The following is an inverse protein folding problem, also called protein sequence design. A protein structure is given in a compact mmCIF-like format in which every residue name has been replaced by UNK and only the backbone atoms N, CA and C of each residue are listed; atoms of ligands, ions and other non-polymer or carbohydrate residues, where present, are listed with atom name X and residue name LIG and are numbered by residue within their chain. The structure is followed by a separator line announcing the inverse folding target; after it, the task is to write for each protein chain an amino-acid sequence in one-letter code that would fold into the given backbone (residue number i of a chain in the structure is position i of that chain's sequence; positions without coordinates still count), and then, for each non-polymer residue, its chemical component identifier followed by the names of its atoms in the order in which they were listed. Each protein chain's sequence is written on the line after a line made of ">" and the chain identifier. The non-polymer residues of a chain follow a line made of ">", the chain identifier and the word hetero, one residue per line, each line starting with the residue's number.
data_IF_819232781145
#
_entry.id   IF_819232781145
#
_cell.length_a   1.000
_cell.length_b   1.000
_cell.length_c   1.000
_cell.angle_alpha   90.00
_cell.angle_beta   90.00
_cell.angle_gamma   90.00
#
_symmetry.space_group_name_H-M   'P 1'
#
loop_
_entity.id
_entity.type
_entity.pdbx_description
1 polymer ?
#
# COMPACT_ATOMS: atom_id res chain seq x y z
N UNK A 1 8.30 23.58 10.50
CA UNK A 1 8.95 22.36 9.88
C UNK A 1 8.17 21.43 9.15
N UNK A 2 7.56 22.01 7.87
CA UNK A 2 6.50 21.20 7.58
C UNK A 2 6.90 20.70 5.58
N UNK A 3 8.00 21.95 5.53
CA UNK A 3 8.20 21.87 4.33
C UNK A 3 9.36 20.81 3.54
N UNK A 4 9.55 19.22 3.99
CA UNK A 4 10.34 18.38 3.89
C UNK A 4 9.22 17.24 3.88
N UNK A 5 7.84 17.41 4.09
CA UNK A 5 7.27 15.77 3.40
C UNK A 5 6.90 15.85 1.98
N UNK A 6 7.15 14.85 1.62
CA UNK A 6 7.12 13.81 0.26
C UNK A 6 8.49 13.82 0.01
N UNK A 7 8.55 12.03 0.33
CA UNK A 7 10.05 11.51 -0.10
C UNK A 7 9.39 10.28 -1.34
N UNK A 8 10.46 9.92 -2.11
CA UNK A 8 9.59 8.81 -2.80
C UNK A 8 11.35 7.62 -1.65
N UNK A 9 10.79 6.60 -1.72
CA UNK A 9 11.36 5.33 -1.73
C UNK A 9 11.37 4.29 -2.46
N UNK A 10 12.49 3.88 -3.12
CA UNK A 10 12.67 2.87 -3.78
C UNK A 10 13.51 1.32 -3.41
N UNK A 11 12.76 0.60 -3.46
CA UNK A 11 13.24 -0.84 -2.85
C UNK A 11 13.41 -1.93 -3.89
N UNK A 12 14.68 -2.08 -4.62
CA UNK A 12 15.17 -2.61 -5.68
C UNK A 12 15.60 -3.85 -5.54
N UNK A 13 15.99 -4.83 -6.41
CA UNK A 13 17.06 -6.01 -6.18
C UNK A 13 16.57 -7.06 -6.01
N UNK A 14 16.84 -8.02 -6.30
CA UNK A 14 16.61 -9.24 -6.01
C UNK A 14 16.68 -10.20 -4.34
N UNK A 15 17.05 -9.41 -3.82
CA UNK A 15 17.73 -9.67 -2.13
C UNK A 15 16.07 -9.44 -1.27
N UNK A 16 15.73 -10.75 -0.57
CA UNK A 16 14.92 -10.49 0.62
C UNK A 16 15.15 -9.43 1.33
N UNK A 17 13.77 -8.90 1.35
CA UNK A 17 13.74 -7.79 2.58
C UNK A 17 12.93 -6.69 2.19
N UNK A 18 12.72 -5.84 0.53
CA UNK A 18 12.36 -5.22 0.07
C UNK A 18 10.52 -4.58 1.06
N UNK A 19 10.12 -5.69 0.77
CA UNK A 19 8.87 -5.83 1.61
C UNK A 19 8.37 -5.07 3.10
N UNK A 20 9.30 -6.32 3.13
CA UNK A 20 10.06 -5.85 5.25
C UNK A 20 9.98 -4.24 5.29
N UNK A 21 11.50 -3.78 4.70
CA UNK A 21 11.24 -2.44 4.74
C UNK A 21 10.71 -1.51 4.66
N UNK A 22 9.32 -1.60 3.64
CA UNK A 22 8.26 -0.66 3.54
C UNK A 22 7.10 -0.70 4.75
N UNK A 23 6.98 -2.35 5.07
CA UNK A 23 6.31 -2.77 6.19
C UNK A 23 6.61 -1.88 7.20
N UNK A 24 7.98 -2.36 8.19
CA UNK A 24 8.47 -1.30 9.03
C UNK A 24 8.57 -0.05 9.00
N UNK A 25 8.61 0.75 7.58
CA UNK A 25 8.48 2.30 7.39
C UNK A 25 6.90 2.56 7.62
N UNK A 26 6.13 1.81 7.38
CA UNK A 26 4.29 1.99 7.80
C UNK A 26 4.16 2.09 9.41
N UNK A 27 4.82 0.56 9.78
CA UNK A 27 4.38 0.79 11.42
C UNK A 27 5.42 1.73 12.15
N UNK A 28 6.04 2.33 11.45
CA UNK A 28 6.84 3.42 12.31
C UNK A 28 6.32 4.57 12.11
N UNK A 29 5.86 5.34 10.45
CA UNK A 29 4.85 6.31 10.35
C UNK A 29 3.75 6.15 11.50
N UNK A 30 2.99 5.40 11.26
CA UNK A 30 1.83 4.96 12.08
C UNK A 30 1.56 4.93 13.38
N UNK A 31 2.94 4.92 14.21
CA UNK A 31 3.60 5.09 15.22
C UNK A 31 3.65 5.87 15.86
N UNK A 32 4.19 7.23 14.98
CA UNK A 32 4.10 8.89 15.43
C UNK A 32 2.66 9.17 15.13
N UNK A 33 1.71 8.61 14.83
CA UNK A 33 0.62 9.32 14.74
C UNK A 33 0.21 10.13 13.23
N UNK A 34 0.88 9.02 11.88
CA UNK A 34 0.52 9.41 10.72
C UNK A 34 -0.43 8.63 10.31
N UNK A 35 -1.34 8.67 9.82
CA UNK A 35 -2.03 8.23 8.42
C UNK A 35 -1.11 7.24 7.79
N UNK A 36 -1.69 6.27 7.40
CA UNK A 36 -0.96 4.98 6.64
C UNK A 36 -1.93 4.49 5.65
N UNK A 37 -2.12 4.42 4.18
CA UNK A 37 -2.17 3.38 3.86
C UNK A 37 -1.53 2.46 2.94
N UNK A 38 -1.44 1.09 3.33
CA UNK A 38 -0.74 -0.35 2.87
C UNK A 38 -1.38 -0.97 1.76
N UNK A 39 -0.29 -0.64 0.49
CA UNK A 39 -0.98 -1.40 -0.69
C UNK A 39 -0.23 -2.39 -1.32
N UNK A 40 -0.76 -3.83 -1.46
CA UNK A 40 -0.14 -4.94 -2.13
C UNK A 40 -1.08 -5.17 -3.10
N UNK A 41 -0.35 -5.28 -4.51
CA UNK A 41 -1.20 -5.39 -6.06
C UNK A 41 -1.29 -6.77 -6.49
N UNK A 42 -0.40 -7.50 -6.26
CA UNK A 42 -0.14 -8.91 -7.01
C UNK A 42 -0.35 -9.98 -6.25
N UNK A 43 -0.45 -9.61 -4.82
CA UNK A 43 -0.38 -10.53 -3.80
C UNK A 43 -2.21 -10.64 -3.15
N UNK A 44 -2.84 -11.68 -3.16
CA UNK A 44 -3.87 -11.91 -2.57
C UNK A 44 -3.72 -12.74 -1.22
N UNK A 45 -4.50 -12.51 -0.39
CA UNK A 45 -4.40 -12.72 1.09
C UNK A 45 -4.06 -12.17 2.10
N UNK A 46 -4.37 -13.06 3.35
CA UNK A 46 -3.94 -12.36 5.06
C UNK A 46 -2.85 -12.60 5.52
N UNK A 47 -1.30 -11.69 5.45
CA UNK A 47 -0.59 -12.42 6.24
C UNK A 47 -0.52 -11.82 7.70
N UNK A 48 -0.14 -12.68 8.88
CA UNK A 48 -0.35 -12.22 10.01
C UNK A 48 0.84 -10.90 10.04
N UNK A 49 1.49 -10.27 8.86
CA UNK A 49 2.37 -9.13 9.25
C UNK A 49 1.11 -7.41 8.69
N UNK A 50 0.08 -8.73 7.55
CA UNK A 50 -0.92 -7.36 7.63
C UNK A 50 -2.30 -7.20 8.04
N UNK A 51 -2.77 -8.38 9.25
CA UNK A 51 -3.54 -8.78 10.12
C UNK A 51 -2.66 -7.88 11.49
N UNK A 52 -1.45 -7.52 11.77
CA UNK A 52 -0.91 -6.82 12.73
C UNK A 52 -1.24 -5.46 12.56
N UNK A 53 -0.88 -5.16 11.11
CA UNK A 53 -0.66 -3.54 10.26
C UNK A 53 -2.27 -3.00 10.56
N UNK A 54 -3.32 -3.93 10.73
CA UNK A 54 -4.74 -3.39 10.96
C UNK A 54 -5.16 -2.95 12.45
N UNK A 55 -4.30 -4.04 12.99
CA UNK A 55 -4.98 -3.43 14.78
C UNK A 55 -3.62 -2.27 15.17
N UNK A 56 -2.83 -2.21 13.93
CA UNK A 56 -2.06 -0.36 14.57
C UNK A 56 -2.51 0.51 13.78
N UNK A 57 -3.43 0.25 13.19
CA UNK A 57 -4.59 1.21 12.81
C UNK A 57 -4.10 1.85 11.41
N UNK A 58 -3.43 1.00 10.56
CA UNK A 58 -2.58 0.97 9.30
C UNK A 58 -3.72 0.13 8.63
N UNK A 59 -4.19 1.37 7.14
CA UNK A 59 -5.25 1.41 6.29
C UNK A 59 -4.46 -0.03 5.61
N UNK A 60 -4.98 -1.33 5.44
CA UNK A 60 -4.48 -2.29 4.38
C UNK A 60 -5.65 -2.32 3.32
N UNK A 61 -4.63 -2.67 1.96
CA UNK A 61 -5.51 -3.12 0.86
C UNK A 61 -4.30 -4.35 0.34
N UNK A 62 -5.09 -5.60 -0.10
CA UNK A 62 -4.04 -6.60 -0.70
C UNK A 62 -4.66 -7.40 -1.77
N UNK A 63 -4.31 -7.14 -3.25
CA UNK A 63 -4.95 -8.15 -3.70
C UNK A 63 -6.42 -7.64 -4.60
N UNK A 64 -6.65 -6.35 -4.64
CA UNK A 64 -7.93 -5.84 -5.07
C UNK A 64 -7.54 -4.67 -5.92
N UNK A 65 -8.72 -4.19 -6.60
CA UNK A 65 -9.17 -5.00 -7.25
C UNK A 65 -9.31 -6.40 -8.11
N UNK A 66 -8.17 -6.15 -8.34
CA UNK A 66 -7.53 -7.27 -9.33
C UNK A 66 -6.15 -7.66 -9.17
N UNK A 67 -5.74 -9.33 -9.44
CA UNK A 67 -4.09 -9.72 -9.17
C UNK A 67 -3.42 -9.91 -10.36
N UNK A 68 -3.59 -8.73 -11.58
CA UNK A 68 -3.46 -8.82 -12.69
C UNK A 68 -1.71 -7.87 -12.68
N UNK A 69 -1.15 -8.09 -13.57
CA UNK A 69 0.09 -7.19 -13.89
C UNK A 69 -0.63 -6.28 -14.88
N UNK A 70 -0.64 -4.61 -14.85
CA UNK A 70 -1.19 -4.10 -15.71
C UNK A 70 -1.25 -4.18 -17.18
N UNK A 71 -0.44 -4.76 -17.90
CA UNK A 71 -0.10 -5.50 -19.17
C UNK A 71 -0.87 -6.62 -19.77
N UNK A 72 -1.69 -7.10 -18.68
CA UNK A 72 -2.34 -7.89 -19.04
C UNK A 72 -4.06 -7.59 -18.49
N UNK A 73 -4.19 -6.68 -18.24
CA UNK A 73 -5.53 -6.10 -18.12
C UNK A 73 -6.10 -5.15 -19.14
N UNK A 74 -7.09 -4.98 -19.27
CA UNK A 74 -8.03 -4.30 -20.87
C UNK A 74 -8.31 -2.68 -19.73
N UNK A 75 -9.09 -2.27 -20.52
CA UNK A 75 -8.87 -0.75 -20.55
C UNK A 75 -10.15 -0.80 -19.45
N UNK A 76 -11.43 -1.11 -19.24
CA UNK A 76 -12.25 -1.26 -17.99
C UNK A 76 -11.94 -1.71 -17.00
N UNK A 77 -10.49 -2.64 -16.82
CA UNK A 77 -10.57 -3.65 -15.61
C UNK A 77 -8.49 -2.19 -15.16
N UNK A 78 -8.27 -1.56 -15.98
CA UNK A 78 -7.46 -0.47 -15.79
C UNK A 78 -8.42 0.82 -14.90
N UNK A 79 -9.32 0.74 -15.63
CA UNK A 79 -10.45 2.15 -14.66
C UNK A 79 -10.52 1.61 -13.79
N UNK A 80 -11.53 1.23 -13.78
CA UNK A 80 -12.14 -0.02 -11.99
C UNK A 80 -10.50 0.21 -11.26
N UNK A 81 -9.09 -0.18 -11.62
CA UNK A 81 -8.77 -0.40 -10.52
C UNK A 81 -8.04 1.22 -10.12
N UNK A 82 -8.16 2.22 -10.78
CA UNK A 82 -7.91 3.34 -11.03
C UNK A 82 -9.23 3.75 -9.56
N UNK A 83 -10.28 4.09 -9.99
CA UNK A 83 -11.37 4.65 -9.21
C UNK A 83 -10.63 3.67 -8.01
N UNK A 84 -10.79 2.75 -7.82
CA UNK A 84 -10.86 1.72 -6.57
C UNK A 84 -9.46 2.15 -5.55
N UNK A 85 -8.55 2.49 -5.95
CA UNK A 85 -7.33 3.18 -5.26
C UNK A 85 -7.38 4.42 -5.02
N UNK A 86 -7.81 5.22 -6.30
CA UNK A 86 -8.35 6.98 -5.81
C UNK A 86 -9.59 7.04 -4.51
N UNK A 87 -10.50 6.55 -4.83
CA UNK A 87 -11.46 6.61 -3.75
C UNK A 87 -10.45 6.03 -2.04
N UNK A 88 -9.85 4.33 -2.26
CA UNK A 88 -9.32 4.09 -1.26
C UNK A 88 -8.23 5.47 -0.45
N UNK A 89 -7.62 5.87 -1.41
CA UNK A 89 -6.64 7.39 -1.28
C UNK A 89 -7.52 8.39 -0.93
N UNK A 90 -8.70 8.86 -0.59
CA UNK A 90 -9.80 9.80 -0.51
C UNK A 90 -10.20 9.43 1.05
N UNK A 91 -10.77 8.01 1.10
CA UNK A 91 -11.14 7.43 2.43
C UNK A 91 -10.24 7.70 3.76
N UNK A 92 -9.05 7.18 3.64
CA UNK A 92 -7.87 7.58 4.38
C UNK A 92 -7.46 8.72 4.51
N UNK A 93 -7.34 9.41 3.71
CA UNK A 93 -6.22 11.05 3.86
C UNK A 93 -7.37 12.48 4.00
N UNK A 94 -8.47 12.21 3.54
CA UNK A 94 -9.29 13.42 3.56
C UNK A 94 -10.32 13.03 4.53
#
# INVERSE_FOLDING_TARGET
>A
MREKLGKLHLYAGDGKGKTTAAAGLAVRASGNGLKVLFVQFLKSGKSAELQQMEKLGISVVSGQPFTKFVFQMNAEEKQESREFFEHRLEEVFN
#
